data_IF_880800463068
#
_entry.id   IF_880800463068
#
_cell.length_a   1.000
_cell.length_b   1.000
_cell.length_c   1.000
_cell.angle_alpha   90.00
_cell.angle_beta   90.00
_cell.angle_gamma   90.00
#
_symmetry.space_group_name_H-M   'P 1'
#
loop_
_entity.id
_entity.type
_entity.pdbx_description
1 polymer ?
#
# COMPACT_ATOMS: atom_id res chain seq x y z
N UNK A 1 7.91 -8.83 4.21
CA UNK A 1 8.53 -9.60 3.71
C UNK A 1 10.05 -8.72 4.21
N UNK A 2 10.08 -8.00 3.54
CA UNK A 2 11.80 -7.76 3.76
C UNK A 2 11.69 -5.93 3.47
N UNK A 3 12.42 -5.55 4.07
CA UNK A 3 12.40 -3.69 3.90
C UNK A 3 14.13 -4.13 2.48
N UNK A 4 14.52 -4.37 2.10
CA UNK A 4 15.54 -4.57 1.21
C UNK A 4 14.91 -4.16 -0.31
N UNK A 5 15.31 -2.75 -0.57
CA UNK A 5 14.75 -2.31 -1.99
C UNK A 5 16.09 -1.92 -2.62
N UNK A 6 15.87 -2.26 -3.81
CA UNK A 6 16.67 -1.75 -5.11
C UNK A 6 16.37 0.04 -5.37
N UNK A 7 15.41 0.25 -5.46
CA UNK A 7 14.93 1.67 -5.30
C UNK A 7 14.98 2.80 -4.17
N UNK A 8 15.95 3.79 -4.82
CA UNK A 8 16.26 4.79 -4.07
C UNK A 8 14.86 6.17 -4.27
N UNK A 9 14.11 6.15 -3.98
CA UNK A 9 12.40 7.44 -3.99
C UNK A 9 13.06 8.04 -2.84
N UNK A 10 13.14 9.36 -3.31
CA UNK A 10 14.09 10.55 -2.47
C UNK A 10 13.06 11.06 -1.32
N UNK A 11 11.98 10.33 -1.09
CA UNK A 11 11.01 10.65 -0.24
C UNK A 11 10.81 9.34 1.13
N UNK A 12 10.87 8.01 0.30
CA UNK A 12 11.17 6.49 1.13
C UNK A 12 12.34 6.11 2.24
N UNK A 13 11.67 6.01 3.58
CA UNK A 13 13.02 5.82 4.71
C UNK A 13 13.47 4.70 4.54
N UNK A 14 13.04 3.65 4.02
CA UNK A 14 13.99 2.34 3.08
C UNK A 14 14.91 2.65 2.12
N UNK A 15 15.28 3.57 1.17
CA UNK A 15 15.24 3.66 0.30
C UNK A 15 16.94 2.93 0.29
N UNK A 16 17.45 2.70 -1.07
CA UNK A 16 18.44 2.00 -1.16
C UNK A 16 19.99 2.14 -0.72
N UNK A 17 20.03 3.96 -0.73
CA UNK A 17 20.83 5.18 -0.14
C UNK A 17 20.52 5.17 1.43
N UNK A 18 19.52 4.39 1.91
CA UNK A 18 19.72 4.87 3.45
C UNK A 18 20.32 3.84 4.28
N UNK A 19 21.67 4.40 4.25
CA UNK A 19 22.80 3.30 5.25
C UNK A 19 22.01 3.19 6.72
N UNK A 20 21.27 4.01 7.12
CA UNK A 20 20.96 3.59 8.95
C UNK A 20 19.87 2.96 8.89
N UNK A 21 19.33 2.42 8.28
CA UNK A 21 17.87 1.51 8.06
C UNK A 21 18.98 -0.20 8.15
N UNK A 22 18.10 -0.63 9.31
CA UNK A 22 18.72 -1.67 9.65
C UNK A 22 17.72 -2.79 8.92
N UNK A 23 18.55 -3.27 8.46
CA UNK A 23 18.27 -4.27 7.01
C UNK A 23 17.35 -5.85 7.72
N UNK A 24 16.66 -5.98 7.12
CA UNK A 24 16.16 -7.41 7.27
C UNK A 24 15.36 -8.60 6.12
N UNK A 25 15.54 -10.00 6.46
CA UNK A 25 14.47 -10.34 5.75
C UNK A 25 13.95 -11.29 6.01
N UNK A 26 12.46 -11.54 6.36
CA UNK A 26 11.85 -12.58 7.16
C UNK A 26 11.79 -13.88 6.91
N UNK A 27 11.61 -14.93 7.61
CA UNK A 27 11.90 -16.48 7.45
C UNK A 27 10.67 -16.73 6.95
N UNK A 28 10.70 -18.08 5.78
CA UNK A 28 9.48 -18.16 5.08
C UNK A 28 8.37 -18.49 6.09
N UNK A 29 8.83 -19.32 7.39
CA UNK A 29 7.79 -19.49 8.39
C UNK A 29 7.07 -18.54 9.59
N UNK A 30 8.05 -17.40 9.51
CA UNK A 30 7.63 -16.56 10.16
C UNK A 30 6.26 -15.36 9.19
N UNK A 31 6.61 -15.60 7.43
CA UNK A 31 5.69 -15.53 6.64
C UNK A 31 4.22 -16.12 7.16
N UNK A 32 4.50 -17.61 6.73
CA UNK A 32 3.39 -18.45 6.60
C UNK A 32 2.51 -18.28 8.40
N UNK A 33 3.48 -18.71 9.36
CA UNK A 33 2.47 -18.40 10.93
C UNK A 33 1.67 -16.93 10.63
N UNK A 34 2.41 -15.99 10.45
CA UNK A 34 1.50 -14.54 10.31
C UNK A 34 0.12 -14.25 9.35
N UNK A 35 0.41 -15.76 7.92
CA UNK A 35 -0.87 -15.67 7.15
C UNK A 35 -1.84 -16.70 7.81
N UNK A 36 -1.52 -17.61 8.90
CA UNK A 36 -2.03 -18.53 9.75
C UNK A 36 -2.87 -17.53 10.51
N UNK A 37 -2.16 -16.98 11.21
CA UNK A 37 -2.77 -16.10 11.92
C UNK A 37 -4.01 -14.80 11.67
N UNK A 38 -3.55 -14.38 10.79
CA UNK A 38 -4.63 -13.68 10.06
C UNK A 38 -5.79 -14.23 9.50
N UNK A 39 -5.61 -15.80 8.98
CA UNK A 39 -6.30 -16.67 8.92
C UNK A 39 -7.46 -16.58 9.99
N UNK A 40 -6.86 -17.51 11.47
CA UNK A 40 -7.54 -17.96 12.22
C UNK A 40 -7.83 -16.53 12.67
N UNK A 41 -7.84 -15.72 12.80
CA UNK A 41 -8.03 -14.07 13.47
C UNK A 41 -9.62 -13.52 12.52
N UNK A 42 -10.53 -14.57 11.51
CA UNK A 42 -10.92 -13.77 10.52
C UNK A 42 -10.30 -12.84 9.76
N UNK A 43 -8.90 -12.80 9.50
CA UNK A 43 -8.85 -11.83 8.56
C UNK A 43 -9.17 -12.38 6.74
N UNK A 44 -10.08 -12.44 6.15
CA UNK A 44 -10.13 -12.38 4.81
C UNK A 44 -9.07 -12.46 3.57
N UNK A 45 -8.28 -10.88 4.20
CA UNK A 45 -6.58 -11.15 2.81
C UNK A 45 -5.85 -10.69 4.04
N UNK A 46 -4.59 -10.77 3.10
CA UNK A 46 -3.49 -10.13 3.93
C UNK A 46 -2.48 -9.44 2.67
N UNK A 47 -1.72 -8.40 2.94
CA UNK A 47 -0.86 -7.63 1.62
C UNK A 47 0.69 -8.43 2.12
N UNK A 48 0.95 -8.81 0.80
CA UNK A 48 2.65 -9.21 1.32
C UNK A 48 3.62 -8.20 0.67
N UNK A 49 4.18 -7.59 1.47
CA UNK A 49 4.87 -6.42 1.29
C UNK A 49 6.36 -6.45 1.50
N UNK A 50 6.99 -5.41 0.43
CA UNK A 50 8.64 -6.00 0.34
C UNK A 50 8.74 -4.59 -0.21
N UNK A 51 10.32 -4.08 0.00
CA UNK A 51 11.14 -3.25 -1.05
C UNK A 51 11.15 -3.60 -2.41
N UNK A 52 11.37 -3.06 -3.23
CA UNK A 52 11.33 -3.42 -4.65
C UNK A 52 12.92 -4.34 -4.62
N UNK A 53 12.73 -6.00 -4.79
CA UNK A 53 13.57 -6.63 -5.08
C UNK A 53 13.43 -7.56 -6.53
N UNK A 54 14.59 -7.75 -7.14
CA UNK A 54 14.53 -8.53 -8.84
C UNK A 54 15.34 -9.57 -8.58
N UNK A 55 15.35 -10.23 -9.34
CA UNK A 55 15.76 -11.80 -9.31
C UNK A 55 15.30 -13.06 -9.41
N UNK A 56 15.60 -14.23 -9.73
CA UNK A 56 15.06 -15.38 -10.09
C UNK A 56 14.86 -16.33 -8.90
N UNK A 57 15.56 -16.16 -7.64
CA UNK A 57 15.54 -16.40 -6.29
C UNK A 57 14.28 -15.54 -5.81
N UNK A 58 14.65 -14.62 -5.77
CA UNK A 58 13.12 -13.67 -5.05
C UNK A 58 11.60 -14.40 -5.72
N UNK A 59 11.97 -14.19 -7.50
CA UNK A 59 10.45 -14.68 -7.94
C UNK A 59 10.21 -16.16 -7.25
N UNK A 60 11.17 -16.72 -7.50
CA UNK A 60 10.84 -18.23 -6.95
C UNK A 60 10.60 -18.57 -5.28
N UNK A 61 10.75 -17.95 -4.67
CA UNK A 61 10.63 -17.52 -2.96
C UNK A 61 9.14 -17.19 -3.06
N UNK A 62 8.63 -16.19 -3.17
CA UNK A 62 7.29 -15.60 -3.49
C UNK A 62 6.66 -16.59 -3.98
N UNK A 63 6.79 -17.18 -4.74
CA UNK A 63 5.78 -18.79 -5.80
C UNK A 63 5.93 -19.49 -4.69
N UNK A 64 6.33 -19.45 -3.99
CA UNK A 64 6.83 -20.79 -2.86
C UNK A 64 5.88 -20.61 -1.51
N UNK A 65 5.86 -19.29 -1.57
CA UNK A 65 5.25 -18.65 -0.32
C UNK A 65 3.82 -18.56 -0.70
N UNK A 66 3.38 -18.12 -1.48
CA UNK A 66 2.27 -18.37 -2.20
C UNK A 66 1.56 -19.46 -2.04
N UNK A 67 2.09 -20.50 -2.40
CA UNK A 67 1.52 -22.03 -2.20
C UNK A 67 1.74 -22.47 -1.03
N UNK A 68 2.86 -22.22 -0.11
CA UNK A 68 2.68 -22.46 0.93
C UNK A 68 0.94 -21.98 2.28
N UNK A 69 1.08 -20.49 1.48
CA UNK A 69 -0.08 -19.60 2.82
C UNK A 69 -1.27 -20.40 2.22
N UNK A 70 -1.49 -20.36 1.01
CA UNK A 70 -2.91 -21.13 -0.04
C UNK A 70 -2.77 -22.96 1.18
N UNK A 71 -2.29 -23.54 1.14
CA UNK A 71 -1.84 -24.95 1.51
C UNK A 71 -2.06 -24.60 3.18
N UNK A 72 -1.69 -23.71 3.62
CA UNK A 72 -1.75 -23.77 5.01
C UNK A 72 -3.03 -23.47 5.60
N UNK A 73 -3.90 -22.31 4.50
CA UNK A 73 -4.87 -21.55 5.24
C UNK A 73 -6.24 -21.75 4.28
N UNK A 74 -5.82 -23.01 3.61
CA UNK A 74 -7.15 -23.94 2.77
C UNK A 74 -7.68 -22.80 1.82
N UNK A 75 -6.95 -22.05 1.39
CA UNK A 75 -7.52 -20.80 0.04
C UNK A 75 -8.35 -19.81 0.59
N UNK A 76 -8.47 -20.00 1.98
CA UNK A 76 -9.75 -19.06 2.68
C UNK A 76 -8.95 -17.28 2.84
N UNK A 77 -7.57 -17.33 2.63
CA UNK A 77 -7.37 -16.05 2.35
C UNK A 77 -6.48 -15.43 1.16
N UNK A 78 -7.18 -14.20 1.15
CA UNK A 78 -6.74 -13.68 -0.51
C UNK A 78 -5.40 -13.01 -0.48
N UNK A 79 -4.57 -13.09 -0.74
CA UNK A 79 -3.57 -12.42 -0.81
C UNK A 79 -3.16 -11.39 -2.38
N UNK A 80 -2.50 -10.25 -1.42
CA UNK A 80 -2.39 -9.34 -2.14
C UNK A 80 -0.55 -9.05 -1.88
N UNK A 81 0.29 -8.53 -2.92
CA UNK A 81 1.23 -8.46 -3.72
C UNK A 81 1.55 -6.74 -3.80
N UNK A 82 2.57 -6.63 -2.79
CA UNK A 82 3.16 -5.32 -2.96
C UNK A 82 5.33 -5.73 -2.89
N UNK A 83 5.30 -5.75 -4.35
CA UNK A 83 6.73 -6.02 -4.44
C UNK A 83 7.60 -5.23 -5.75
N UNK A 84 7.24 -4.20 -5.65
CA UNK A 84 7.63 -2.85 -6.45
C UNK A 84 7.19 -3.71 -8.05
N UNK A 85 8.17 -2.90 -8.79
CA UNK A 85 8.00 -3.29 -10.50
C UNK A 85 8.65 -4.93 -10.67
N UNK A 86 8.15 -5.41 -11.62
CA UNK A 86 8.71 -6.36 -11.99
C UNK A 86 8.15 -7.08 -13.55
N UNK A 87 8.97 -7.65 -14.35
CA UNK A 87 8.81 -8.40 -15.44
C UNK A 87 7.04 -9.36 -15.68
N UNK A 88 6.71 -8.66 -16.97
CA UNK A 88 5.74 -9.67 -17.18
C UNK A 88 5.49 -11.18 -16.92
N UNK A 89 6.49 -12.08 -16.75
CA UNK A 89 6.48 -12.78 -17.01
C UNK A 89 6.59 -13.62 -15.46
N UNK A 90 6.84 -12.71 -14.50
CA UNK A 90 7.07 -12.80 -12.95
C UNK A 90 5.77 -12.61 -12.21
N UNK A 91 5.18 -11.38 -13.11
CA UNK A 91 3.30 -10.95 -12.46
C UNK A 91 2.48 -12.01 -13.21
N UNK A 92 2.47 -13.13 -14.15
CA UNK A 92 1.77 -13.95 -14.69
C UNK A 92 2.27 -15.00 -13.84
N UNK A 93 3.37 -15.46 -13.50
CA UNK A 93 4.04 -16.60 -12.78
C UNK A 93 3.48 -16.52 -10.61
N UNK A 94 3.15 -15.23 -10.59
CA UNK A 94 2.40 -14.93 -8.93
C UNK A 94 1.56 -14.85 -9.14
N UNK A 95 0.55 -14.36 -9.98
CA UNK A 95 -0.81 -14.33 -10.60
C UNK A 95 -1.53 -16.12 -10.44
N UNK A 96 -0.69 -17.02 -11.33
CA UNK A 96 -0.97 -18.16 -11.63
C UNK A 96 -0.94 -18.57 -9.85
N UNK A 97 0.39 -18.36 -9.27
CA UNK A 97 0.88 -19.01 -8.17
C UNK A 97 -0.37 -18.56 -6.72
N UNK A 98 -1.39 -17.84 -7.25
CA UNK A 98 -3.03 -17.57 -6.21
C UNK A 98 -2.72 -16.19 -6.17
N UNK A 99 -1.94 -14.98 -6.03
CA UNK A 99 -1.62 -13.70 -6.02
C UNK A 99 -2.68 -13.22 -6.62
N UNK A 100 -4.40 -12.79 -6.63
CA UNK A 100 -4.80 -12.33 -7.46
C UNK A 100 -4.91 -10.95 -7.23
N UNK A 101 -4.07 -9.97 -6.32
CA UNK A 101 -4.46 -8.53 -6.09
C UNK A 101 -2.95 -7.77 -5.83
N UNK A 102 -2.51 -7.10 -6.52
CA UNK A 102 -1.62 -6.39 -6.51
C UNK A 102 -1.43 -4.80 -6.29
N UNK A 103 -0.49 -4.58 -5.53
CA UNK A 103 -0.63 -2.87 -5.49
C UNK A 103 0.94 -2.54 -5.55
N UNK A 104 1.08 -1.48 -6.33
CA UNK A 104 1.79 -0.62 -6.79
C UNK A 104 1.55 0.52 -7.01
N UNK A 105 1.91 1.75 -6.18
CA UNK A 105 2.08 3.09 -6.12
C UNK A 105 2.94 3.95 -7.05
N UNK A 106 1.95 4.81 -7.60
CA UNK A 106 2.31 5.28 -8.30
C UNK A 106 3.36 6.83 -7.63
N UNK A 107 2.65 7.22 -6.89
CA UNK A 107 2.58 8.75 -5.91
C UNK A 107 2.43 9.97 -6.31
N UNK A 108 2.34 10.10 -7.95
CA UNK A 108 2.23 11.63 -8.40
C UNK A 108 1.40 10.82 -9.99
N UNK A 109 0.91 11.54 -10.63
CA UNK A 109 0.28 11.07 -12.17
C UNK A 109 1.12 11.76 -12.96
N UNK A 110 1.41 13.22 -12.41
CA UNK A 110 2.59 14.20 -12.93
C UNK A 110 4.08 13.63 -13.11
N UNK A 111 4.37 14.06 -14.19
CA UNK A 111 5.54 13.11 -14.64
C UNK A 111 6.90 13.74 -14.38
N UNK A 112 6.74 15.62 -14.07
CA UNK A 112 7.05 16.40 -13.93
C UNK A 112 7.80 16.06 -12.57
N UNK A 113 6.74 16.17 -11.32
CA UNK A 113 6.73 16.55 -10.28
C UNK A 113 7.74 14.45 -9.76
N UNK A 114 7.13 14.01 -10.44
CA UNK A 114 7.82 12.20 -10.25
C UNK A 114 9.40 12.58 -10.28
N UNK A 115 9.50 12.98 -11.26
CA UNK A 115 11.07 13.04 -11.57
C UNK A 115 11.70 13.65 -10.60
N UNK A 116 10.96 14.89 -9.53
CA UNK A 116 11.34 15.52 -8.52
C UNK A 116 11.50 14.72 -7.25
N UNK A 117 10.60 13.38 -7.03
CA UNK A 117 10.47 12.80 -6.25
C UNK A 117 11.87 11.62 -6.70
N UNK A 118 12.46 10.99 -7.31
CA UNK A 118 13.18 10.49 -7.69
C UNK A 118 14.35 10.57 -8.18
N UNK A 119 15.67 9.74 -8.23
CA UNK A 119 16.79 9.68 -8.75
C UNK A 119 16.06 9.35 -10.56
N UNK A 120 17.24 10.23 -11.14
CA UNK A 120 17.38 10.58 -12.61
C UNK A 120 18.11 9.16 -13.28
N UNK A 121 17.50 8.25 -12.94
CA UNK A 121 18.32 6.89 -13.44
C UNK A 121 17.16 6.12 -14.11
N UNK A 122 17.35 4.59 -15.01
CA UNK A 122 16.55 3.51 -15.78
C UNK A 122 15.82 2.95 -14.25
N UNK A 123 16.25 2.96 -13.27
CA UNK A 123 15.70 1.90 -12.29
C UNK A 123 14.39 2.89 -12.30
N UNK A 124 14.11 4.28 -11.90
CA UNK A 124 12.98 5.03 -11.53
C UNK A 124 12.26 5.87 -12.46
N UNK A 125 12.19 5.04 -14.08
CA UNK A 125 11.56 5.59 -14.65
C UNK A 125 10.21 5.50 -14.72
N UNK A 126 9.04 6.86 -14.71
CA UNK A 126 7.78 6.98 -14.57
C UNK A 126 6.94 6.54 -15.70
N UNK A 127 7.38 6.10 -17.19
CA UNK A 127 7.20 5.72 -17.99
C UNK A 127 7.18 4.27 -17.72
N UNK A 128 8.06 3.39 -17.20
CA UNK A 128 8.24 1.53 -16.40
C UNK A 128 7.27 1.60 -15.69
N UNK A 129 6.70 2.54 -14.36
CA UNK A 129 6.15 2.37 -13.55
C UNK A 129 4.58 1.90 -14.33
N UNK A 130 4.37 2.93 -15.23
CA UNK A 130 2.79 3.15 -16.05
C UNK A 130 3.06 1.90 -16.86
N UNK A 131 4.01 0.94 -17.69
CA UNK A 131 3.82 0.12 -17.99
C UNK A 131 3.28 -1.33 -17.21
N UNK A 132 4.24 -0.99 -16.07
CA UNK A 132 3.82 -2.10 -15.20
C UNK A 132 2.24 -1.94 -15.15
N UNK A 133 1.74 -0.97 -14.13
CA UNK A 133 0.40 -0.93 -13.99
C UNK A 133 -0.77 -1.25 -14.85
N UNK A 134 -0.17 -1.37 -16.52
CA UNK A 134 -1.23 -1.77 -17.69
C UNK A 134 -0.62 -3.34 -17.11
N UNK A 135 0.72 -4.09 -17.60
CA UNK A 135 0.63 -5.56 -16.95
C UNK A 135 -0.01 -5.78 -16.25
N UNK A 136 -0.27 -5.19 -15.02
CA UNK A 136 -1.16 -6.10 -14.13
C UNK A 136 -2.63 -6.29 -14.53
N UNK A 137 -3.37 -5.29 -14.82
CA UNK A 137 -4.39 -5.51 -15.26
C UNK A 137 -4.34 -6.57 -16.69
N UNK A 138 -3.80 -6.38 -17.89
CA UNK A 138 -3.78 -7.05 -18.52
C UNK A 138 -3.61 -8.88 -17.82
N UNK A 139 -2.86 -9.24 -17.27
CA UNK A 139 -2.36 -10.23 -16.20
C UNK A 139 -3.73 -10.44 -15.87
N UNK A 140 -4.70 -9.68 -14.89
CA UNK A 140 -5.83 -10.15 -14.53
C UNK A 140 -5.60 -9.92 -13.02
N UNK A 141 -4.78 -9.00 -12.52
CA UNK A 141 -4.90 -8.41 -11.18
C UNK A 141 -5.87 -7.64 -10.90
N UNK A 142 -6.16 -7.73 -9.53
CA UNK A 142 -7.02 -6.36 -9.28
C UNK A 142 -6.16 -5.50 -8.60
N UNK A 143 -5.73 -4.66 -9.81
CA UNK A 143 -4.72 -3.59 -9.67
C UNK A 143 -5.00 -2.45 -9.38
N UNK A 144 -4.11 -2.21 -7.86
CA UNK A 144 -4.12 -1.41 -6.55
C UNK A 144 -2.80 0.14 -7.29
N UNK A 145 -3.26 1.37 -7.19
CA UNK A 145 -2.10 2.09 -6.87
C UNK A 145 -2.15 3.30 -5.87
N UNK A 146 -1.77 4.56 -5.89
CA UNK A 146 -1.97 5.10 -5.58
C UNK A 146 -1.28 6.43 -5.07
N UNK A 147 -1.45 7.25 -4.65
CA UNK A 147 -0.60 8.95 -4.39
C UNK A 147 -0.41 9.35 -3.46
N UNK A 148 0.43 9.98 -3.02
CA UNK A 148 0.72 10.64 -1.82
C UNK A 148 -0.15 12.55 -1.93
N UNK A 149 -0.42 12.82 -0.77
CA UNK A 149 -1.29 14.11 -1.03
C UNK A 149 -0.19 15.24 0.11
N UNK A 150 0.07 16.76 -0.46
CA UNK A 150 0.76 17.28 0.57
C UNK A 150 2.48 17.15 0.37
N UNK A 151 3.31 17.01 -1.03
CA UNK A 151 3.78 16.53 -1.48
C UNK A 151 5.25 17.97 -1.82
N UNK A 152 6.52 17.86 -1.54
CA UNK A 152 7.17 19.48 -2.01
C UNK A 152 7.02 19.14 -3.39
N UNK A 153 6.17 20.91 -4.30
CA UNK A 153 6.16 21.15 -5.47
C UNK A 153 4.51 20.57 -6.38
N UNK A 154 3.96 19.95 -5.07
CA UNK A 154 2.72 19.50 -5.59
C UNK A 154 1.65 20.27 -5.67
N UNK A 155 1.22 20.62 -6.69
CA UNK A 155 -0.03 21.67 -6.95
C UNK A 155 -1.71 21.07 -6.70
N UNK A 156 -2.91 21.61 -7.09
CA UNK A 156 -3.75 22.18 -6.37
C UNK A 156 -4.30 20.74 -7.88
N UNK A 157 -3.84 21.10 -9.06
CA UNK A 157 -4.15 20.78 -10.41
C UNK A 157 -3.32 19.05 -10.49
N UNK A 158 -2.21 19.26 -9.87
CA UNK A 158 -1.89 17.43 -9.56
C UNK A 158 -2.63 16.68 -8.85
N UNK A 159 -3.29 17.15 -7.88
CA UNK A 159 -4.52 16.02 -7.07
C UNK A 159 -5.40 15.93 -7.84
N UNK A 160 -5.86 17.06 -8.43
CA UNK A 160 -7.27 16.96 -9.71
C UNK A 160 -6.79 15.55 -10.70
N UNK A 161 -5.89 15.98 -11.43
CA UNK A 161 -5.08 14.89 -12.50
C UNK A 161 -4.97 13.36 -11.63
N UNK A 162 -4.25 13.52 -10.20
CA UNK A 162 -4.03 12.33 -9.84
C UNK A 162 -5.67 11.51 -9.59
N UNK A 163 -6.84 12.07 -9.13
CA UNK A 163 -8.00 11.77 -9.44
C UNK A 163 -8.29 11.09 -10.49
N UNK A 164 -8.40 12.06 -11.88
CA UNK A 164 -8.50 11.71 -13.08
C UNK A 164 -8.13 10.33 -13.50
N UNK A 165 -7.03 10.51 -13.70
CA UNK A 165 -5.68 9.03 -13.20
C UNK A 165 -6.29 7.91 -12.90
N UNK A 166 -6.71 8.03 -11.59
CA UNK A 166 -7.33 7.05 -10.75
C UNK A 166 -8.37 6.53 -12.05
N UNK A 167 -9.09 6.88 -12.07
CA UNK A 167 -10.19 6.87 -12.86
C UNK A 167 -10.33 6.15 -14.36
N UNK A 168 -9.45 7.00 -14.90
CA UNK A 168 -9.43 6.52 -16.57
C UNK A 168 -8.77 5.63 -16.67
N UNK A 169 -7.48 5.00 -15.68
CA UNK A 169 -6.63 3.86 -15.36
C UNK A 169 -7.83 2.48 -14.93
N UNK A 170 -8.49 2.69 -14.64
CA UNK A 170 -9.45 2.08 -14.03
C UNK A 170 -8.97 1.22 -13.19
N UNK A 171 -8.50 1.83 -11.56
CA UNK A 171 -7.96 1.55 -10.91
C UNK A 171 -8.89 0.85 -9.88
N UNK A 172 -8.68 -0.45 -8.73
CA UNK A 172 -9.31 -0.36 -8.60
C UNK A 172 -9.71 -0.95 -6.70
N UNK A 173 -7.99 -0.99 -6.62
CA UNK A 173 -7.67 -0.61 -5.03
C UNK A 173 -7.09 0.69 -5.05
N UNK A 174 -7.10 1.93 -3.90
CA UNK A 174 -6.62 3.44 -4.04
C UNK A 174 -5.75 2.99 -2.74
N UNK A 175 -4.77 3.57 -2.60
CA UNK A 175 -4.17 3.81 -1.14
C UNK A 175 -3.88 5.28 -1.59
N UNK A 176 -4.31 6.71 -0.81
CA UNK A 176 -4.23 7.55 -0.79
C UNK A 176 -3.50 7.97 0.38
N UNK A 177 -2.59 8.92 1.39
CA UNK A 177 -2.80 9.39 2.10
C UNK A 177 -1.52 10.71 2.16
N UNK A 178 -1.26 11.35 3.44
CA UNK A 178 -1.08 12.46 3.60
C UNK A 178 1.08 12.55 3.13
N UNK A 179 1.70 13.33 2.88
CA UNK A 179 3.02 13.49 2.70
C UNK A 179 3.73 13.39 4.30
N UNK A 180 4.50 12.16 4.74
CA UNK A 180 4.73 12.52 6.02
C UNK A 180 6.50 12.16 5.48
N UNK A 181 7.44 13.39 6.40
CA UNK A 181 8.51 13.50 6.26
C UNK A 181 9.31 12.02 7.00
N UNK A 182 10.54 11.77 6.45
CA UNK A 182 11.67 10.98 7.19
C UNK A 182 12.87 11.61 7.02
N UNK A 183 13.61 12.09 8.40
CA UNK A 183 14.46 13.06 8.38
C UNK A 183 15.84 12.39 7.65
N UNK A 184 15.96 11.37 7.26
CA UNK A 184 17.38 10.39 6.77
C UNK A 184 16.89 10.10 5.35
N UNK A 185 15.82 11.22 4.72
CA UNK A 185 15.34 11.03 3.40
C UNK A 185 15.96 12.22 2.82
N UNK A 186 16.12 12.43 1.40
CA UNK A 186 16.85 13.88 0.58
C UNK A 186 15.67 14.98 0.48
N UNK A 187 14.26 14.33 0.41
CA UNK A 187 12.77 15.61 0.26
C UNK A 187 13.20 16.32 1.73
N UNK A 188 13.46 15.44 3.13
CA UNK A 188 13.40 16.59 4.26
C UNK A 188 13.94 18.13 4.28
N UNK A 189 15.10 18.14 2.79
CA UNK A 189 15.03 19.56 2.87
C UNK A 189 14.44 20.38 2.63
N UNK A 190 13.05 20.23 2.31
CA UNK A 190 12.30 20.88 1.42
C UNK A 190 10.80 20.73 2.76
N UNK A 191 11.23 21.06 3.97
CA UNK A 191 9.97 20.39 4.97
C UNK A 191 9.68 21.77 5.02
N UNK A 192 10.23 22.79 4.95
CA UNK A 192 9.89 24.35 5.63
C UNK A 192 8.98 24.94 4.13
N UNK A 193 8.84 24.07 2.95
CA UNK A 193 7.90 24.31 1.90
C UNK A 193 6.60 23.68 2.15
N UNK A 194 6.45 22.78 2.85
CA UNK A 194 5.11 21.49 3.00
C UNK A 194 3.86 22.35 3.12
N UNK A 195 3.17 22.19 3.28
CA UNK A 195 1.59 22.77 3.49
C UNK A 195 1.93 22.49 4.96
N UNK A 196 1.35 22.95 6.01
CA UNK A 196 0.91 22.57 7.50
C UNK A 196 0.53 21.06 7.63
N UNK A 197 1.12 19.82 8.11
CA UNK A 197 0.43 18.82 8.48
C UNK A 197 -0.79 18.49 8.54
N UNK A 198 -1.69 19.49 9.23
CA UNK A 198 -2.63 19.56 9.38
C UNK A 198 -3.69 19.67 8.09
N UNK A 199 -3.32 20.47 7.12
CA UNK A 199 -4.07 20.64 6.04
C UNK A 199 -3.89 19.61 4.79
N UNK A 200 -2.67 19.03 4.86
CA UNK A 200 -2.24 17.47 4.54
C UNK A 200 -2.93 16.74 4.55
N UNK A 201 -3.38 16.49 5.88
CA UNK A 201 -4.65 15.92 6.47
C UNK A 201 -5.85 16.19 6.11
N UNK A 202 -6.53 17.51 6.39
CA UNK A 202 -7.86 17.60 5.34
C UNK A 202 -7.70 17.35 4.21
N UNK A 203 -6.56 17.82 2.97
CA UNK A 203 -6.39 17.32 1.82
C UNK A 203 -6.93 15.77 1.49
N UNK A 204 -6.59 15.10 1.76
CA UNK A 204 -6.16 13.61 1.91
C UNK A 204 -7.68 13.69 2.10
N UNK A 205 -8.29 13.40 3.26
CA UNK A 205 -10.18 13.08 3.30
C UNK A 205 -10.78 13.68 2.31
N UNK A 206 -10.70 15.13 1.79
CA UNK A 206 -11.68 15.69 1.04
C UNK A 206 -10.92 14.94 -0.72
N UNK A 207 -9.93 14.61 -0.98
CA UNK A 207 -9.37 13.53 -1.75
C UNK A 207 -10.27 11.94 -1.93
N UNK A 208 -10.35 11.43 -0.52
CA UNK A 208 -10.82 10.05 -0.27
C UNK A 208 -12.46 10.55 -0.33
N UNK A 209 -12.76 11.38 -0.21
CA UNK A 209 -14.89 11.81 -0.71
C UNK A 209 -14.87 11.85 -1.87
N UNK A 210 -13.82 12.87 -2.26
CA UNK A 210 -14.17 13.19 -4.07
C UNK A 210 -14.15 11.91 -4.82
N UNK A 211 -12.92 10.99 -4.57
CA UNK A 211 -12.86 9.71 -5.27
C UNK A 211 -14.15 8.99 -5.20
N UNK A 212 -14.52 8.97 -3.99
CA UNK A 212 -15.58 7.79 -3.08
C UNK A 212 -16.61 8.53 -4.31
N UNK A 213 -17.13 9.71 -4.72
CA UNK A 213 -18.29 10.38 -5.47
C UNK A 213 -18.02 9.73 -6.82
N UNK A 214 -16.34 9.77 -7.34
CA UNK A 214 -16.21 9.63 -8.49
C UNK A 214 -16.19 8.22 -9.32
N UNK A 215 -16.19 7.18 -8.19
CA UNK A 215 -15.72 5.99 -8.48
C UNK A 215 -16.39 5.25 -7.16
N UNK A 216 -17.79 4.89 -7.29
CA UNK A 216 -18.51 4.40 -6.36
C UNK A 216 -18.32 3.07 -5.21
N UNK A 217 -17.50 2.29 -6.28
CA UNK A 217 -17.53 0.40 -5.75
C UNK A 217 -16.06 0.49 -5.55
N UNK A 218 -15.04 1.39 -5.98
CA UNK A 218 -13.88 0.83 -5.79
C UNK A 218 -13.20 0.42 -4.34
N UNK A 219 -12.50 -0.26 -4.15
CA UNK A 219 -11.56 -0.18 -3.26
C UNK A 219 -10.80 1.35 -2.53
N UNK A 220 -11.08 1.78 -1.32
CA UNK A 220 -10.21 3.36 -0.84
C UNK A 220 -9.67 2.38 0.86
N UNK A 221 -8.23 2.85 1.10
CA UNK A 221 -7.84 2.33 2.17
C UNK A 221 -7.61 3.01 2.69
N UNK A 222 -7.80 3.18 4.83
CA UNK A 222 -8.25 4.08 5.34
C UNK A 222 -6.75 4.10 6.05
N UNK A 223 -5.18 4.84 5.20
CA UNK A 223 -3.67 5.11 5.38
C UNK A 223 -3.44 4.91 6.95
N UNK A 224 -2.10 4.21 7.35
CA UNK A 224 -1.58 4.45 8.24
C UNK A 224 -1.21 6.08 8.89
N UNK A 225 -0.82 6.46 7.64
CA UNK A 225 -0.54 7.92 7.51
C UNK A 225 -1.49 8.83 8.00
N UNK A 226 -2.51 8.26 8.11
CA UNK A 226 -3.70 9.76 8.36
C UNK A 226 -3.68 9.28 10.43
N UNK A 227 -3.53 8.30 10.93
CA UNK A 227 -3.41 8.29 11.77
C UNK A 227 -1.93 8.77 12.73
N UNK A 228 -0.97 8.43 12.06
CA UNK A 228 0.21 9.57 12.57
C UNK A 228 -0.05 11.10 13.42
N UNK A 229 -1.18 12.04 12.08
CA UNK A 229 -1.67 12.93 12.34
C UNK A 229 -2.67 12.89 13.84
N UNK A 230 -3.49 12.10 13.10
CA UNK A 230 -4.59 12.34 14.08
C UNK A 230 -5.08 10.70 14.15
N UNK A 231 -5.00 10.58 16.24
CA UNK A 231 -5.52 9.27 16.30
C UNK A 231 -6.52 8.60 15.51
N UNK A 232 -7.70 9.45 15.75
CA UNK A 232 -8.81 8.90 14.72
C UNK A 232 -8.68 8.62 12.96
N UNK A 233 -7.37 9.06 12.92
CA UNK A 233 -7.51 9.84 11.11
C UNK A 233 -7.72 8.61 10.24
N UNK A 234 -7.96 7.74 10.79
CA UNK A 234 -8.13 6.33 10.18
C UNK A 234 -10.01 6.65 9.92
N UNK A 235 -10.56 6.52 11.32
CA UNK A 235 -11.76 6.54 11.49
C UNK A 235 -12.60 7.45 10.52
N UNK A 236 -11.94 8.99 10.63
CA UNK A 236 -12.25 9.82 9.49
C UNK A 236 -11.67 9.79 8.14
N UNK A 237 -11.25 8.86 8.16
CA UNK A 237 -10.93 8.75 6.28
C UNK A 237 -12.38 7.72 6.00
N UNK A 238 -12.86 6.66 6.96
CA UNK A 238 -13.88 5.59 6.54
C UNK A 238 -15.14 6.59 6.60
N UNK A 239 -15.48 7.76 7.10
CA UNK A 239 -16.04 8.63 7.15
C UNK A 239 -16.43 9.49 6.08
N UNK A 240 -15.02 9.44 5.50
CA UNK A 240 -15.04 10.21 4.25
C UNK A 240 -15.05 9.33 3.00
N UNK A 241 -15.58 8.23 3.14
CA UNK A 241 -15.62 7.59 2.01
C UNK A 241 -14.26 6.39 1.68
N UNK A 242 -13.47 5.70 3.04
CA UNK A 242 -12.87 4.55 2.47
C UNK A 242 -13.24 3.58 3.49
N UNK A 243 -13.15 1.93 2.45
CA UNK A 243 -14.00 0.98 2.90
C UNK A 243 -12.88 -0.02 3.45
N UNK A 244 -11.78 0.32 3.05
CA UNK A 244 -10.56 -0.82 3.37
C UNK A 244 -9.46 -0.43 4.44
N UNK A 245 -9.42 -1.14 5.71
CA UNK A 245 -8.12 -0.66 7.01
C UNK A 245 -7.34 -2.21 6.94
N UNK A 246 -6.09 -1.91 7.02
CA UNK A 246 -4.92 -2.86 7.22
C UNK A 246 -4.37 -2.61 8.64
N UNK A 247 -4.66 -3.74 9.51
CA UNK A 247 -3.90 -3.82 10.52
C UNK A 247 -2.13 -4.28 10.02
N UNK A 248 -1.49 -3.77 11.03
CA UNK A 248 -0.11 -4.39 10.78
C UNK A 248 0.38 -6.09 11.54
N UNK A 249 0.36 -7.01 10.73
CA UNK A 249 0.34 -8.11 11.60
C UNK A 249 2.22 -8.77 11.44
N UNK A 250 3.15 -7.39 10.48
CA UNK A 250 4.06 -8.12 10.52
C UNK A 250 4.73 -8.22 12.25
N UNK A 251 5.77 -9.39 12.54
CA UNK A 251 6.37 -9.49 14.11
C UNK A 251 6.97 -8.38 14.39
N UNK A 252 6.13 -8.13 15.68
CA UNK A 252 6.91 -7.28 16.19
C UNK A 252 8.38 -6.23 16.31
N UNK A 253 9.09 -7.53 16.50
CA UNK A 253 10.95 -7.07 16.36
C UNK A 253 11.22 -6.37 15.22
N UNK A 254 10.35 -6.88 14.35
CA UNK A 254 11.03 -6.10 12.74
C UNK A 254 9.92 -4.14 12.11
N UNK A 255 9.07 -4.07 12.99
CA UNK A 255 7.85 -3.00 12.73
C UNK A 255 8.49 -1.56 12.62
N UNK A 256 9.99 -1.52 13.65
CA UNK A 256 10.20 -0.13 13.71
C UNK A 256 11.44 -0.53 12.26
N UNK A 257 11.62 -1.61 12.10
CA UNK A 257 12.50 -1.58 10.84
C UNK A 257 12.14 -1.12 9.27
N UNK A 258 10.94 -1.45 9.56
CA UNK A 258 9.60 -0.91 8.15
C UNK A 258 9.33 0.77 8.37
N UNK A 259 10.07 1.59 8.69
CA UNK A 259 9.75 3.03 8.29
C UNK A 259 9.92 3.43 7.70
N UNK A 260 8.88 3.87 6.34
CA UNK A 260 8.75 4.60 5.71
C UNK A 260 8.91 5.85 5.83
N UNK A 261 7.98 6.40 6.98
CA UNK A 261 8.40 7.92 7.18
C UNK A 261 8.26 7.74 8.85
N UNK A 262 8.73 8.95 9.11
CA UNK A 262 8.85 9.28 10.77
C UNK A 262 7.63 8.96 11.94
N UNK A 263 7.75 8.76 13.28
CA UNK A 263 6.59 8.11 13.93
C UNK A 263 5.42 7.44 13.34
N UNK A 264 5.49 6.25 12.66
CA UNK A 264 4.89 5.61 12.17
C UNK A 264 3.83 4.70 13.59
N UNK A 265 2.22 4.91 13.94
CA UNK A 265 2.22 4.34 14.81
C UNK A 265 2.52 2.73 14.61
N UNK A 266 1.85 2.18 15.61
CA UNK A 266 1.24 0.49 16.08
C UNK A 266 2.26 -0.43 15.61
N UNK A 267 3.69 0.49 16.13
CA UNK A 267 5.07 -0.63 16.36
C UNK A 267 5.17 -1.55 17.43
N UNK A 268 4.49 -1.10 18.48
CA UNK A 268 4.57 -1.77 19.64
C UNK A 268 3.84 -2.52 19.98
N UNK A 269 2.79 -2.45 19.30
CA UNK A 269 1.58 -3.74 19.14
C UNK A 269 1.50 -5.01 19.58
N UNK A 270 1.01 -5.67 20.24
CA UNK A 270 1.09 -7.31 19.46
C UNK A 270 -0.14 -7.36 18.78
N UNK A 271 -0.33 -7.74 17.49
CA UNK A 271 -1.03 -8.45 17.08
C UNK A 271 -2.82 -9.04 17.55
N UNK A 272 -2.40 -9.33 18.36
CA UNK A 272 -3.61 -10.01 19.19
C UNK A 272 -4.58 -8.94 19.69
N UNK A 273 -3.64 -7.99 20.47
CA UNK A 273 -4.33 -6.36 21.03
C UNK A 273 -5.21 -5.81 19.84
N UNK A 274 -4.53 -5.94 19.01
CA UNK A 274 -5.21 -4.90 17.44
C UNK A 274 -6.13 -5.34 17.20
N UNK A 275 -6.81 -6.58 17.30
CA UNK A 275 -8.36 -6.56 16.13
C UNK A 275 -9.52 -6.45 17.47
N UNK A 276 -9.49 -6.33 18.57
CA UNK A 276 -10.80 -5.97 19.48
C UNK A 276 -10.50 -4.34 19.80
N UNK A 277 -9.12 -3.69 19.50
CA UNK A 277 -9.18 -2.36 19.60
C UNK A 277 -9.77 -1.59 18.10
N UNK A 278 -9.09 -2.70 17.34
CA UNK A 278 -9.84 -2.33 15.46
C UNK A 278 -11.44 -2.19 15.50
N UNK A 279 -12.23 -3.55 15.98
CA UNK A 279 -13.64 -2.93 15.83
C UNK A 279 -13.74 -2.67 16.65
N UNK A 280 -13.90 -2.13 18.29
CA UNK A 280 -14.45 -1.30 18.59
C UNK A 280 -14.12 0.94 17.52
N UNK A 281 -12.74 0.71 17.23
CA UNK A 281 -12.63 1.52 16.66
C UNK A 281 -13.13 2.35 15.32
N UNK A 282 -13.56 0.74 14.57
CA UNK A 282 -14.29 0.89 13.47
C UNK A 282 -16.49 1.33 13.81
N UNK A 283 -16.71 0.66 14.81
CA UNK A 283 -17.77 0.35 15.45
C UNK A 283 -18.31 2.43 15.90
N UNK A 284 -17.38 3.48 16.42
CA UNK A 284 -17.51 4.68 16.50
C UNK A 284 -17.38 5.04 15.09
N UNK A 285 -17.45 4.65 13.74
CA UNK A 285 -17.90 5.46 12.45
C UNK A 285 -19.49 4.61 11.85
N UNK A 286 -19.86 3.87 12.58
CA UNK A 286 -21.70 3.33 12.36
C UNK A 286 -20.90 1.97 11.12
N UNK A 287 -20.29 1.57 11.15
CA UNK A 287 -19.60 0.43 10.36
C UNK A 287 -19.12 -0.92 10.98
N UNK A 288 -19.12 -1.73 10.36
CA UNK A 288 -18.75 -3.44 11.61
C UNK A 288 -17.18 -3.60 9.77
N UNK A 289 -16.56 -4.64 10.46
CA UNK A 289 -15.79 -5.36 9.96
C UNK A 289 -16.44 -6.15 9.20
N UNK A 290 -16.18 -6.64 8.51
CA UNK A 290 -16.73 -7.84 7.11
C UNK A 290 -15.19 -9.05 7.37
N UNK A 291 -15.19 -9.65 8.62
CA UNK A 291 -14.39 -10.73 8.59
C UNK A 291 -14.82 -12.31 8.01
N UNK A 292 -14.00 -12.58 7.69
CA UNK A 292 -13.56 -13.75 6.51
C UNK A 292 -13.93 -13.53 5.40
N UNK A 293 -14.70 -12.14 5.36
CA UNK A 293 -14.70 -11.85 3.33
C UNK A 293 -13.55 -11.63 2.59
N UNK A 294 -12.69 -11.81 1.39
CA UNK A 294 -11.87 -11.59 0.62
C UNK A 294 -11.85 -10.28 0.73
N UNK A 295 -12.79 -8.90 0.32
CA UNK A 295 -12.97 -7.91 0.43
C UNK A 295 -12.68 -7.45 -1.01
N UNK A 296 -13.27 -8.10 -1.98
CA UNK A 296 -12.50 -7.70 -3.52
C UNK A 296 -13.62 -6.56 -3.73
N UNK A 297 -13.32 -5.69 -4.80
CA UNK A 297 -13.50 -4.43 -5.62
C UNK A 297 -14.77 -4.78 -5.81
N UNK A 298 -15.54 -4.35 -5.58
CA UNK A 298 -16.88 -4.35 -6.32
C UNK A 298 -17.27 -3.79 -7.64
N UNK A 299 -15.93 -2.84 -7.88
CA UNK A 299 -16.00 -2.23 -9.53
C UNK A 299 -15.41 -3.39 -10.20
N UNK A 300 -14.28 -4.16 -9.28
CA UNK A 300 -13.47 -5.32 -10.10
C UNK A 300 -15.04 -6.19 -10.82
N UNK A 301 -15.14 -6.81 -9.55
CA UNK A 301 -16.51 -7.82 -10.10
C UNK A 301 -16.98 -7.50 -10.91
N UNK A 302 -18.14 -5.69 -10.88
CA UNK A 302 -18.91 -5.49 -11.97
C UNK A 302 -18.36 -5.28 -13.40
N UNK A 303 -17.19 -5.11 -13.41
CA UNK A 303 -16.12 -5.10 -14.80
C UNK A 303 -16.26 -6.69 -15.27
N UNK A 304 -15.76 -7.65 -14.62
CA UNK A 304 -15.79 -8.98 -15.23
C UNK A 304 -16.95 -9.63 -14.88
N UNK A 305 -18.48 -9.08 -15.21
CA UNK A 305 -19.59 -9.92 -15.09
C UNK A 305 -20.25 -9.61 -16.13
N UNK A 306 -19.85 -8.64 -17.27
CA UNK A 306 -19.90 -7.74 -18.44
C UNK A 306 -19.58 -8.24 -19.06
#
# INVERSE_FOLDING_TARGET
>A
ISNNCRKNCLYCGIRSGNRKVKRFNLFDEEIVSAAIFANDNGYGSIVLQSGEIHGKMFTKRIESLLKKIHAATNDRLRITLSCGEQEKDVYRRWFESGAKRYLMRIETSNQDLYARLHPNDQRHSFRKRLDCLNILKETGYQTGTGVMIGLPFQTPEDLADDLLFLKNNDIVMIGMGPYLEHADTPLYRYRSQLLPVNERFDLTLKMIAILRIMMKDVNIAATTALQTIDKLGREKAIMAGANVIMPNITPGMYRNDYSLYDNKPCTDENPEDCRTCLEARIALTGNNIAFGEWGDSAHFKNRTDN
#
